data_IF_837962420990
#
_entry.id   IF_837962420990
#
_cell.length_a   1.000
_cell.length_b   1.000
_cell.length_c   1.000
_cell.angle_alpha   90.00
_cell.angle_beta   90.00
_cell.angle_gamma   90.00
#
_symmetry.space_group_name_H-M   'P 1'
#
loop_
_entity.id
_entity.type
_entity.pdbx_description
1 polymer ?
#
# COMPACT_ATOMS: atom_id res chain seq x y z
N UNK A 1 57.24 36.82 -55.26
CA UNK A 1 56.76 36.87 -54.48
C UNK A 1 55.10 37.63 -55.04
N UNK A 2 54.51 36.91 -55.81
CA UNK A 2 53.54 37.11 -56.78
C UNK A 2 52.22 36.06 -56.46
N UNK A 3 51.70 35.52 -55.20
CA UNK A 3 50.89 34.42 -54.42
C UNK A 3 49.98 35.11 -53.66
N UNK A 4 50.13 36.21 -52.93
CA UNK A 4 49.66 36.78 -51.69
C UNK A 4 48.07 37.83 -52.53
N UNK A 5 48.64 38.40 -53.49
CA UNK A 5 46.97 39.73 -53.82
C UNK A 5 46.07 38.57 -54.57
N UNK A 6 45.88 37.32 -55.25
CA UNK A 6 45.31 36.57 -55.70
C UNK A 6 44.04 35.86 -54.43
N UNK A 7 44.66 35.06 -53.50
CA UNK A 7 44.20 34.94 -52.31
C UNK A 7 43.21 35.55 -51.26
N UNK A 8 43.74 36.66 -51.07
CA UNK A 8 42.94 38.25 -50.27
C UNK A 8 42.07 38.70 -51.21
N UNK A 9 42.20 38.29 -52.67
CA UNK A 9 40.97 38.68 -53.06
C UNK A 9 39.89 37.59 -53.28
N UNK A 10 40.06 36.45 -53.33
CA UNK A 10 39.26 35.29 -53.40
C UNK A 10 38.53 35.04 -51.92
N UNK A 11 39.50 35.28 -50.42
CA UNK A 11 39.09 36.05 -49.55
C UNK A 11 38.05 36.87 -49.13
N UNK A 12 38.16 37.64 -49.62
CA UNK A 12 37.26 39.19 -49.83
C UNK A 12 36.03 38.92 -50.45
N UNK A 13 36.22 37.91 -51.75
CA UNK A 13 34.90 38.13 -52.26
C UNK A 13 34.04 36.71 -51.74
N UNK A 14 34.76 35.56 -51.02
CA UNK A 14 33.84 34.78 -49.76
C UNK A 14 33.32 35.16 -48.96
N UNK A 15 33.84 36.55 -48.15
CA UNK A 15 33.49 37.22 -46.73
C UNK A 15 32.16 38.09 -47.27
N UNK A 16 32.51 38.55 -48.85
CA UNK A 16 31.25 39.37 -49.72
C UNK A 16 30.27 38.83 -49.88
N UNK A 17 30.22 37.35 -49.90
CA UNK A 17 29.00 36.65 -50.21
C UNK A 17 28.32 35.91 -48.73
N UNK A 18 28.66 36.15 -47.68
CA UNK A 18 28.72 35.98 -46.61
C UNK A 18 28.05 37.43 -45.58
N UNK A 19 27.91 38.34 -46.30
CA UNK A 19 26.97 39.63 -45.87
C UNK A 19 26.16 39.95 -46.53
N UNK A 20 25.48 38.62 -47.13
CA UNK A 20 23.50 39.24 -47.67
C UNK A 20 23.17 39.59 -45.93
N UNK A 21 23.46 40.06 -45.17
CA UNK A 21 22.23 40.56 -44.23
C UNK A 21 21.16 41.23 -44.95
N UNK A 22 20.40 40.21 -44.85
CA UNK A 22 19.02 40.30 -44.98
C UNK A 22 18.76 40.99 -43.92
N UNK A 23 18.60 42.00 -43.91
CA UNK A 23 18.01 43.46 -43.03
C UNK A 23 16.86 42.57 -42.08
N UNK A 24 17.25 42.15 -41.49
CA UNK A 24 15.93 41.16 -40.97
C UNK A 24 14.85 42.74 -39.86
N UNK A 25 13.88 42.10 -40.16
CA UNK A 25 12.51 43.00 -39.67
C UNK A 25 12.49 42.98 -38.02
N UNK A 26 13.18 43.87 -37.30
CA UNK A 26 12.82 43.11 -35.94
C UNK A 26 11.71 43.20 -35.39
N UNK A 27 11.17 42.04 -35.82
CA UNK A 27 9.10 42.34 -35.85
C UNK A 27 8.89 40.81 -34.78
N UNK A 28 8.09 40.95 -33.69
CA UNK A 28 7.24 39.94 -32.92
C UNK A 28 6.54 39.43 -33.67
N UNK A 29 5.88 38.05 -34.02
CA UNK A 29 4.75 38.00 -34.43
C UNK A 29 3.89 36.83 -33.37
N UNK A 30 2.66 36.91 -33.37
CA UNK A 30 1.87 36.19 -32.62
C UNK A 30 0.64 35.31 -32.99
N UNK A 31 -0.51 34.61 -32.53
CA UNK A 31 -1.25 34.41 -33.02
C UNK A 31 -1.90 35.07 -31.98
N UNK A 32 -3.45 35.30 -32.00
CA UNK A 32 -4.47 36.08 -31.02
C UNK A 32 -4.68 35.22 -30.36
N UNK A 33 -5.00 33.64 -31.19
CA UNK A 33 -5.56 32.52 -30.27
C UNK A 33 -4.44 31.32 -30.59
N UNK A 34 -4.11 30.77 -30.13
CA UNK A 34 -3.33 29.48 -30.38
C UNK A 34 -4.06 28.13 -30.68
N UNK A 35 -5.73 27.75 -30.04
CA UNK A 35 -6.82 27.25 -30.17
C UNK A 35 -8.07 28.01 -31.18
N UNK A 36 -8.07 27.33 -32.24
CA UNK A 36 -9.45 27.72 -33.11
C UNK A 36 -10.85 26.85 -33.64
N UNK A 37 -11.56 26.86 -33.07
CA UNK A 37 -12.69 26.33 -33.54
C UNK A 37 -13.22 25.73 -34.74
N UNK A 38 -13.49 24.75 -35.35
CA UNK A 38 -14.16 24.52 -36.71
C UNK A 38 -15.60 24.98 -36.04
N UNK A 39 -15.99 26.01 -37.52
CA UNK A 39 -17.16 26.69 -37.39
C UNK A 39 -17.29 25.93 -38.94
N UNK A 40 -18.81 26.92 -39.03
CA UNK A 40 -20.08 26.24 -40.43
C UNK A 40 -19.30 26.75 -41.60
N UNK A 41 -18.57 28.27 -41.56
CA UNK A 41 -18.63 28.81 -42.52
C UNK A 41 -17.23 29.17 -42.72
N UNK A 42 -16.05 29.53 -42.06
CA UNK A 42 -14.44 30.10 -42.54
C UNK A 42 -13.98 29.95 -41.27
N UNK A 43 -13.09 29.32 -41.16
CA UNK A 43 -11.90 29.49 -39.85
C UNK A 43 -11.11 30.84 -39.80
N UNK A 44 -11.52 31.19 -38.73
CA UNK A 44 -10.53 32.50 -38.63
C UNK A 44 -9.32 32.37 -38.14
N UNK A 45 -8.21 32.76 -38.61
CA UNK A 45 -6.52 32.71 -38.22
C UNK A 45 -6.26 34.32 -38.22
N UNK A 46 -5.79 34.66 -37.16
CA UNK A 46 -5.42 36.17 -36.67
C UNK A 46 -4.09 35.97 -35.95
N UNK A 47 -3.12 36.54 -37.05
CA UNK A 47 -1.80 36.74 -36.38
C UNK A 47 -1.53 38.08 -35.77
N UNK A 48 -1.12 38.63 -35.28
CA UNK A 48 -0.64 40.21 -33.85
C UNK A 48 0.62 40.45 -34.06
N UNK A 49 1.00 40.99 -34.42
CA UNK A 49 2.74 42.12 -34.71
C UNK A 49 3.10 42.85 -33.73
N UNK A 50 3.98 42.70 -33.18
CA UNK A 50 4.34 43.50 -32.07
C UNK A 50 5.94 44.13 -32.04
N UNK A 51 5.85 45.59 -32.28
CA UNK A 51 5.86 46.46 -31.98
C UNK A 51 5.09 46.97 -33.38
N UNK A 52 3.69 47.11 -33.34
CA UNK A 52 3.00 48.07 -34.61
C UNK A 52 3.39 48.55 -35.57
N UNK A 53 3.79 47.88 -36.50
CA UNK A 53 4.44 48.42 -37.75
C UNK A 53 3.43 48.89 -39.12
N UNK A 54 3.09 50.30 -38.93
CA UNK A 54 1.96 50.81 -39.91
C UNK A 54 2.58 50.83 -41.40
N UNK A 55 3.35 50.62 -41.46
CA UNK A 55 3.67 50.32 -42.83
C UNK A 55 3.58 48.77 -43.44
N UNK A 56 3.79 48.05 -43.08
CA UNK A 56 2.97 46.59 -43.08
C UNK A 56 1.76 46.19 -43.86
N UNK A 57 1.29 46.23 -44.96
CA UNK A 57 -0.37 45.93 -45.78
C UNK A 57 -0.53 44.26 -45.54
N UNK A 58 0.66 43.51 -45.49
CA UNK A 58 0.17 42.19 -45.30
C UNK A 58 1.22 41.28 -45.16
N UNK A 59 1.04 40.02 -44.46
CA UNK A 59 1.67 38.92 -44.16
C UNK A 59 1.57 37.95 -45.12
N UNK A 60 2.60 37.01 -45.64
CA UNK A 60 2.68 36.00 -46.21
C UNK A 60 2.95 34.52 -45.39
N UNK A 61 2.01 33.72 -45.73
CA UNK A 61 1.68 32.62 -45.14
C UNK A 61 2.34 31.51 -45.96
N UNK A 62 3.64 31.31 -46.09
CA UNK A 62 4.64 30.77 -47.05
C UNK A 62 4.19 29.20 -46.35
N UNK A 63 4.05 28.85 -45.62
CA UNK A 63 4.19 27.01 -45.49
C UNK A 63 2.93 26.92 -44.39
N UNK A 64 2.25 25.81 -44.61
CA UNK A 64 0.99 25.51 -43.47
C UNK A 64 1.61 24.03 -43.70
N UNK A 65 2.13 23.54 -42.50
CA UNK A 65 2.45 22.03 -42.43
C UNK A 65 1.49 21.16 -41.33
N UNK A 66 0.83 20.30 -41.38
CA UNK A 66 0.31 19.14 -40.89
C UNK A 66 1.37 18.42 -40.10
N UNK A 67 1.02 17.51 -38.75
CA UNK A 67 1.86 16.75 -38.04
C UNK A 67 2.42 15.66 -38.87
N UNK A 68 2.04 15.10 -40.17
CA UNK A 68 2.70 14.13 -40.69
C UNK A 68 4.09 15.06 -41.70
N UNK A 69 4.06 16.44 -41.70
CA UNK A 69 4.84 17.16 -42.35
C UNK A 69 4.83 17.29 -43.79
N UNK A 70 3.39 16.86 -44.23
CA UNK A 70 2.56 17.50 -45.66
C UNK A 70 2.28 18.50 -45.55
N UNK A 71 3.09 19.81 -46.67
CA UNK A 71 2.42 21.12 -46.47
C UNK A 71 0.69 21.20 -47.67
N UNK A 72 0.15 21.49 -46.40
CA UNK A 72 -1.53 21.57 -46.39
C UNK A 72 -2.24 22.77 -47.45
N UNK A 73 -1.54 24.05 -47.27
CA UNK A 73 -1.74 24.63 -47.68
C UNK A 73 -0.59 26.15 -47.79
N UNK A 74 -0.01 26.84 -48.94
CA UNK A 74 1.11 27.52 -49.34
C UNK A 74 0.78 29.02 -49.75
N UNK A 75 1.19 29.48 -49.43
CA UNK A 75 1.02 31.32 -50.32
C UNK A 75 -0.19 32.34 -49.82
N UNK A 76 -0.95 32.15 -48.93
CA UNK A 76 -2.20 33.07 -47.96
C UNK A 76 -1.44 34.03 -47.82
N UNK A 77 -1.69 35.34 -48.46
CA UNK A 77 -2.17 36.82 -47.76
C UNK A 77 -2.85 36.82 -46.83
N UNK A 78 -1.94 37.45 -45.77
CA UNK A 78 -2.90 37.75 -44.42
C UNK A 78 -3.06 39.01 -44.79
N UNK A 79 -4.85 39.77 -44.93
CA UNK A 79 -4.61 41.39 -44.62
C UNK A 79 -4.65 41.94 -43.27
N UNK A 80 -4.48 42.90 -43.19
CA UNK A 80 -4.65 44.01 -41.99
C UNK A 80 -3.89 44.73 -42.07
N UNK A 81 -4.21 45.89 -40.49
CA UNK A 81 -3.75 47.16 -40.13
C UNK A 81 -2.61 47.17 -39.73
N UNK A 82 -1.21 46.78 -39.68
CA UNK A 82 -0.13 47.20 -39.35
C UNK A 82 -0.16 46.13 -37.88
N UNK A 83 -1.27 45.90 -37.02
CA UNK A 83 -0.66 45.27 -36.05
C UNK A 83 -1.39 43.86 -35.25
N UNK A 84 -2.86 43.49 -36.27
CA UNK A 84 -3.71 42.39 -36.42
C UNK A 84 -3.56 42.04 -37.92
N UNK A 85 -3.36 40.46 -38.28
CA UNK A 85 -3.70 40.81 -39.86
C UNK A 85 -4.50 39.45 -39.73
N UNK A 86 -5.60 39.10 -40.61
CA UNK A 86 -6.89 38.44 -40.18
C UNK A 86 -6.78 37.51 -41.51
N UNK A 87 -6.91 36.05 -41.96
CA UNK A 87 -7.02 35.51 -43.16
C UNK A 87 -8.75 34.61 -42.29
N UNK A 88 -9.47 34.00 -43.73
CA UNK A 88 -10.45 33.48 -43.34
C UNK A 88 -10.59 32.49 -44.65
N UNK A 89 -10.16 30.91 -43.51
CA UNK A 89 -10.30 30.14 -44.54
C UNK A 89 -11.21 29.22 -44.83
N UNK A 90 -11.88 29.20 -45.67
CA UNK A 90 -13.53 28.78 -45.93
C UNK A 90 -13.44 27.71 -47.65
N UNK A 91 -13.99 26.90 -47.51
CA UNK A 91 -14.44 26.06 -49.05
C UNK A 91 -12.93 24.80 -48.89
N UNK A 92 -12.41 24.31 -50.11
CA UNK A 92 -11.51 23.59 -50.24
C UNK A 92 -9.84 24.44 -49.59
N UNK A 93 -10.17 25.12 -49.00
CA UNK A 93 -9.07 25.66 -47.93
C UNK A 93 -9.54 25.41 -46.57
N UNK A 94 -10.72 25.08 -46.33
CA UNK A 94 -10.85 24.45 -44.64
C UNK A 94 -9.81 23.36 -44.05
N UNK A 95 -9.40 23.88 -43.18
CA UNK A 95 -8.39 23.25 -42.20
C UNK A 95 -9.30 21.71 -41.66
N UNK A 96 -8.52 20.25 -41.71
CA UNK A 96 -9.33 19.83 -40.84
C UNK A 96 -8.93 19.98 -39.19
N UNK A 97 -8.81 19.21 -38.65
CA UNK A 97 -9.09 18.85 -37.16
C UNK A 97 -7.31 18.51 -37.14
N UNK A 98 -6.52 19.00 -36.04
CA UNK A 98 -5.12 19.04 -35.97
C UNK A 98 -4.22 19.61 -35.65
N UNK A 99 -3.54 19.33 -35.16
CA UNK A 99 -1.88 20.46 -35.11
C UNK A 99 -1.35 21.02 -36.22
N UNK A 100 -1.19 22.26 -36.64
CA UNK A 100 -0.71 22.42 -37.55
C UNK A 100 0.67 23.76 -37.44
N UNK A 101 1.86 23.82 -37.98
CA UNK A 101 2.68 24.63 -37.72
C UNK A 101 2.99 25.38 -39.25
N UNK A 102 2.59 26.54 -38.96
CA UNK A 102 2.72 27.80 -39.57
C UNK A 102 4.01 28.49 -40.01
N UNK A 103 4.64 28.46 -40.75
CA UNK A 103 5.38 29.50 -41.18
C UNK A 103 5.26 30.92 -41.85
N UNK A 104 4.58 31.72 -40.63
CA UNK A 104 4.68 33.47 -41.03
C UNK A 104 6.20 34.19 -41.52
N UNK A 105 5.99 35.42 -42.56
CA UNK A 105 6.97 35.94 -43.31
C UNK A 105 6.17 37.15 -43.22
N UNK A 106 6.78 37.99 -42.32
CA UNK A 106 6.29 39.51 -42.77
C UNK A 106 7.62 40.46 -43.75
N UNK A 107 7.18 40.71 -45.14
CA UNK A 107 8.10 41.24 -46.05
C UNK A 107 7.47 42.91 -45.76
N UNK A 108 9.14 43.47 -45.81
CA UNK A 108 8.59 45.22 -45.84
C UNK A 108 8.77 45.54 -47.06
N UNK A 109 7.83 45.55 -48.12
CA UNK A 109 8.10 46.19 -49.35
C UNK A 109 9.35 47.57 -49.90
N UNK A 110 9.30 48.28 -48.87
CA UNK A 110 10.40 49.51 -49.52
C UNK A 110 11.66 49.42 -48.53
N UNK A 111 11.62 48.39 -47.80
CA UNK A 111 13.13 48.47 -47.23
C UNK A 111 13.71 47.09 -47.41
N UNK A 112 12.99 46.03 -47.90
CA UNK A 112 13.30 44.79 -48.58
C UNK A 112 13.33 43.77 -47.18
N UNK A 113 13.35 44.16 -46.23
CA UNK A 113 13.49 43.70 -44.64
C UNK A 113 12.51 42.17 -44.95
N UNK A 114 13.04 41.14 -44.63
CA UNK A 114 12.06 39.98 -44.19
C UNK A 114 12.30 39.40 -42.67
N UNK A 115 11.10 39.29 -41.68
CA UNK A 115 11.30 38.72 -40.72
C UNK A 115 10.20 37.37 -40.82
N UNK A 116 10.73 35.94 -40.55
CA UNK A 116 9.57 35.02 -40.28
C UNK A 116 9.64 34.75 -38.73
N UNK A 117 8.62 34.08 -38.92
CA UNK A 117 8.41 32.83 -37.12
C UNK A 117 7.60 31.59 -37.52
N UNK A 118 7.70 30.81 -36.28
CA UNK A 118 6.74 29.69 -36.63
C UNK A 118 6.25 29.45 -35.70
N UNK A 119 4.57 29.54 -36.35
CA UNK A 119 3.83 29.78 -34.99
C UNK A 119 2.79 28.15 -34.91
N UNK A 120 2.15 27.68 -33.82
CA UNK A 120 1.61 26.41 -33.74
C UNK A 120 0.46 26.81 -33.59
N UNK A 121 -0.39 26.32 -34.24
CA UNK A 121 -2.52 26.33 -34.75
C UNK A 121 -2.46 24.71 -34.12
N UNK A 122 -3.88 24.74 -33.43
CA UNK A 122 -4.34 23.99 -32.96
C UNK A 122 -5.91 24.17 -33.15
N UNK A 123 -5.88 23.46 -34.75
CA UNK A 123 -7.59 23.20 -34.97
C UNK A 123 -8.19 22.01 -34.17
N UNK A 124 -9.50 22.95 -33.22
CA UNK A 124 -10.10 22.16 -32.63
C UNK A 124 -11.73 21.48 -33.40
N UNK A 125 -12.53 20.35 -32.77
CA UNK A 125 -13.71 20.08 -33.32
C UNK A 125 -14.58 19.89 -31.87
N UNK A 126 -16.05 20.97 -32.21
CA UNK A 126 -17.20 20.63 -31.35
C UNK A 126 -17.40 19.55 -31.60
N UNK A 127 -17.67 18.56 -30.39
CA UNK A 127 -18.33 17.33 -30.56
C UNK A 127 -19.25 17.14 -29.91
N UNK A 128 -20.07 16.26 -29.96
CA UNK A 128 -21.59 15.68 -29.48
C UNK A 128 -22.09 14.45 -29.40
N UNK A 129 -22.74 13.78 -28.36
CA UNK A 129 -23.01 12.71 -28.06
C UNK A 129 -23.99 12.19 -28.97
N UNK A 130 -23.65 11.36 -30.00
CA UNK A 130 -24.99 10.96 -31.11
C UNK A 130 -25.79 10.03 -30.54
N UNK A 131 -25.14 9.38 -29.83
CA UNK A 131 -26.11 7.82 -29.22
C UNK A 131 -25.17 7.18 -28.26
N UNK A 132 -25.75 7.23 -27.27
CA UNK A 132 -25.56 5.85 -26.19
C UNK A 132 -25.93 5.17 -25.87
N UNK A 133 -26.00 3.70 -25.37
CA UNK A 133 -26.74 2.70 -24.73
C UNK A 133 -26.10 1.97 -23.55
N UNK A 134 -26.48 1.54 -22.98
CA UNK A 134 -25.93 0.96 -22.09
C UNK A 134 -27.37 -0.28 -21.44
N UNK A 135 -26.73 -1.42 -21.71
CA UNK A 135 -27.47 -2.79 -21.78
C UNK A 135 -28.40 -2.91 -22.94
N UNK A 136 -28.53 -2.40 -23.81
CA UNK A 136 -29.55 -2.02 -25.11
C UNK A 136 -30.36 -0.73 -24.66
N UNK A 137 -30.21 -0.24 -23.46
CA UNK A 137 -30.99 0.87 -23.38
C UNK A 137 -30.54 2.45 -24.20
N UNK A 138 -31.32 2.89 -24.85
CA UNK A 138 -30.99 4.16 -25.33
C UNK A 138 -30.62 5.72 -24.05
N UNK A 139 -29.45 6.39 -24.09
CA UNK A 139 -29.39 7.25 -22.78
C UNK A 139 -28.76 8.51 -23.68
N UNK A 140 -29.67 9.34 -23.27
CA UNK A 140 -29.10 10.91 -23.78
C UNK A 140 -28.17 11.40 -22.70
N UNK A 141 -27.31 12.25 -23.48
CA UNK A 141 -26.89 13.39 -22.26
C UNK A 141 -27.09 14.08 -21.53
N UNK A 142 -26.39 13.24 -20.31
CA UNK A 142 -27.51 13.82 -18.93
C UNK A 142 -28.04 12.77 -17.57
N UNK A 143 -28.77 11.83 -18.85
CA UNK A 143 -29.40 10.66 -18.23
C UNK A 143 -28.30 10.02 -17.18
N UNK A 144 -28.97 9.37 -16.34
CA UNK A 144 -28.08 8.83 -15.32
C UNK A 144 -28.70 7.25 -15.35
N UNK A 145 -27.70 6.25 -14.99
CA UNK A 145 -28.20 5.01 -14.95
C UNK A 145 -28.74 4.36 -13.17
N UNK A 146 -29.47 4.95 -13.32
CA UNK A 146 -30.46 5.15 -11.77
C UNK A 146 -31.01 3.75 -11.65
N UNK A 147 -30.79 3.16 -10.28
CA UNK A 147 -31.38 1.51 -10.15
C UNK A 147 -30.31 0.12 -10.82
N UNK A 148 -29.69 0.36 -11.69
CA UNK A 148 -28.94 -0.87 -11.82
C UNK A 148 -27.92 -1.29 -11.10
N UNK A 149 -28.52 -2.38 -10.78
CA UNK A 149 -27.53 -3.59 -9.57
C UNK A 149 -27.25 -4.37 -10.38
N UNK A 150 -26.10 -4.79 -10.60
CA UNK A 150 -25.08 -6.17 -10.91
C UNK A 150 -24.41 -6.79 -10.19
N UNK A 151 -24.23 -8.09 -10.13
CA UNK A 151 -24.17 -8.80 -9.49
C UNK A 151 -23.38 -10.00 -10.19
N UNK A 152 -22.03 -9.79 -9.80
CA UNK A 152 -21.14 -11.31 -10.29
C UNK A 152 -21.52 -12.41 -9.85
N UNK A 153 -22.55 -12.79 -9.60
CA UNK A 153 -22.87 -14.66 -8.63
C UNK A 153 -23.77 -14.77 -10.00
N UNK A 154 -24.48 -13.70 -10.29
CA UNK A 154 -25.31 -13.70 -11.48
C UNK A 154 -24.97 -13.96 -13.06
N UNK A 155 -23.77 -13.77 -12.82
CA UNK A 155 -22.57 -13.74 -14.21
C UNK A 155 -23.13 -12.14 -15.19
N UNK A 156 -23.79 -11.30 -14.15
CA UNK A 156 -24.04 -9.61 -14.73
C UNK A 156 -23.42 -9.31 -16.04
N UNK A 157 -23.79 -8.37 -17.06
CA UNK A 157 -22.48 -7.92 -17.41
C UNK A 157 -23.77 -6.41 -17.79
N UNK A 158 -21.97 -5.49 -18.28
CA UNK A 158 -22.33 -4.46 -18.22
C UNK A 158 -21.69 -3.90 -19.97
N UNK A 159 -22.88 -3.38 -20.83
CA UNK A 159 -22.56 -3.36 -22.07
C UNK A 159 -22.78 -1.88 -22.25
N UNK A 160 -21.89 -1.25 -22.68
CA UNK A 160 -21.54 0.56 -23.09
C UNK A 160 -21.21 0.47 -24.49
N UNK A 161 -21.93 1.20 -25.17
CA UNK A 161 -21.86 1.79 -26.52
C UNK A 161 -22.53 2.98 -26.68
N UNK A 162 -21.27 3.90 -27.21
CA UNK A 162 -21.11 5.06 -27.38
C UNK A 162 -20.92 5.58 -28.55
N UNK A 163 -21.31 6.46 -29.49
CA UNK A 163 -21.14 7.12 -30.84
C UNK A 163 -20.90 8.99 -30.88
N UNK A 164 -20.16 9.50 -31.12
CA UNK A 164 -19.67 10.91 -31.23
C UNK A 164 -19.81 11.21 -32.54
N UNK A 165 -20.14 12.32 -32.91
CA UNK A 165 -20.35 13.43 -34.08
C UNK A 165 -19.69 14.45 -33.69
N UNK A 166 -19.51 15.10 -34.98
CA UNK A 166 -19.18 16.80 -35.12
C UNK A 166 -20.11 17.78 -34.78
N UNK A 167 -20.72 18.86 -34.06
CA UNK A 167 -21.68 19.14 -34.03
C UNK A 167 -21.86 20.15 -35.30
N UNK A 168 -21.24 20.36 -36.29
CA UNK A 168 -20.81 20.95 -37.63
C UNK A 168 -21.30 20.28 -38.63
N UNK A 169 -20.57 19.55 -39.16
CA UNK A 169 -20.78 18.31 -39.96
C UNK A 169 -21.58 17.18 -39.94
N UNK A 170 -22.02 17.22 -38.66
CA UNK A 170 -22.67 15.42 -38.29
C UNK A 170 -21.94 14.02 -38.75
N UNK A 171 -20.27 14.30 -38.99
CA UNK A 171 -19.18 13.61 -39.21
C UNK A 171 -19.27 12.50 -37.84
N UNK A 172 -18.96 10.98 -38.24
CA UNK A 172 -18.95 10.47 -36.43
C UNK A 172 -16.88 10.57 -36.75
N UNK A 173 -17.10 10.83 -35.11
CA UNK A 173 -15.37 10.77 -34.90
C UNK A 173 -15.41 10.14 -33.88
N UNK A 174 -14.07 9.15 -33.88
CA UNK A 174 -13.52 8.59 -32.51
C UNK A 174 -13.08 9.52 -31.76
N UNK A 175 -12.90 9.37 -30.56
CA UNK A 175 -12.29 9.98 -29.22
C UNK A 175 -11.32 8.94 -29.21
N UNK A 176 -9.82 9.52 -28.76
CA UNK A 176 -8.70 8.99 -28.62
C UNK A 176 -8.20 8.41 -27.49
N UNK A 177 -9.39 9.01 -26.36
CA UNK A 177 -9.52 8.40 -25.15
C UNK A 177 -10.39 8.18 -24.36
N UNK A 178 -11.15 6.87 -24.12
CA UNK A 178 -12.56 6.96 -24.00
C UNK A 178 -12.81 5.83 -22.23
N UNK A 179 -12.97 6.43 -21.85
CA UNK A 179 -12.54 5.47 -20.06
C UNK A 179 -14.06 5.34 -19.56
N UNK A 180 -14.31 4.22 -19.18
CA UNK A 180 -15.34 4.21 -17.88
C UNK A 180 -15.01 4.29 -16.58
N UNK A 181 -15.11 5.16 -15.73
CA UNK A 181 -14.55 5.28 -14.60
C UNK A 181 -15.48 4.60 -13.39
N UNK A 182 -15.16 4.06 -12.48
CA UNK A 182 -15.84 4.05 -11.65
C UNK A 182 -15.22 3.89 -9.97
N UNK A 183 -15.35 4.99 -9.28
CA UNK A 183 -15.18 5.37 -7.64
C UNK A 183 -16.28 4.82 -6.99
N UNK A 184 -15.61 4.10 -5.96
CA UNK A 184 -16.34 3.19 -4.92
C UNK A 184 -16.30 4.19 -4.04
N UNK A 185 -17.52 4.69 -2.95
CA UNK A 185 -18.26 5.61 -2.26
C UNK A 185 -17.35 5.41 -1.03
N UNK A 186 -17.15 4.60 -0.88
CA UNK A 186 -16.44 4.28 0.97
C UNK A 186 -14.91 4.39 0.70
N UNK A 187 -14.63 3.40 -0.27
CA UNK A 187 -12.71 3.58 -0.24
C UNK A 187 -12.06 4.77 -1.14
N UNK A 188 -12.73 5.47 -2.20
CA UNK A 188 -12.53 6.48 -3.12
C UNK A 188 -11.73 5.87 -4.24
N UNK A 189 -11.91 4.87 -3.93
CA UNK A 189 -11.11 3.74 -5.41
C UNK A 189 -11.09 4.01 -6.51
N UNK A 190 -10.70 4.53 -7.24
CA UNK A 190 -10.99 4.42 -8.71
C UNK A 190 -10.57 3.62 -9.66
N UNK A 191 -11.36 3.17 -10.70
CA UNK A 191 -11.23 1.56 -11.64
C UNK A 191 -11.72 1.86 -12.98
N UNK A 192 -10.77 1.98 -13.97
CA UNK A 192 -10.99 2.79 -15.61
C UNK A 192 -10.66 1.44 -16.54
N UNK A 193 -12.03 1.36 -17.58
CA UNK A 193 -11.91 0.42 -18.47
C UNK A 193 -12.41 1.70 -19.58
N UNK A 194 -11.22 0.96 -20.36
CA UNK A 194 -11.15 1.43 -21.90
C UNK A 194 -12.33 1.16 -22.73
N UNK A 195 -12.97 2.21 -23.58
CA UNK A 195 -13.89 1.19 -24.47
C UNK A 195 -13.12 1.62 -25.76
N UNK A 196 -13.64 0.12 -26.80
CA UNK A 196 -12.81 0.36 -28.19
C UNK A 196 -13.59 0.76 -29.24
N UNK A 197 -12.64 1.39 -30.07
CA UNK A 197 -13.56 1.54 -31.17
C UNK A 197 -13.36 0.49 -32.36
N UNK A 198 -14.61 0.42 -32.82
CA UNK A 198 -15.20 -0.21 -33.79
C UNK A 198 -14.65 0.41 -35.19
N UNK A 199 -14.91 -0.33 -36.06
CA UNK A 199 -14.78 0.06 -37.87
C UNK A 199 -15.66 1.00 -37.85
N UNK A 200 -16.90 1.39 -37.32
CA UNK A 200 -18.12 1.88 -37.28
C UNK A 200 -17.86 3.49 -36.63
N UNK A 201 -16.78 3.36 -36.04
CA UNK A 201 -15.96 4.91 -35.16
C UNK A 201 -17.11 4.81 -33.83
N UNK A 202 -17.64 3.30 -33.64
CA UNK A 202 -18.34 3.52 -32.27
C UNK A 202 -17.58 2.81 -30.93
N UNK A 203 -17.88 3.03 -30.14
CA UNK A 203 -17.09 2.99 -28.81
C UNK A 203 -17.80 1.87 -27.62
N UNK A 204 -17.39 0.62 -28.05
CA UNK A 204 -18.05 -0.31 -27.13
C UNK A 204 -17.14 -0.73 -26.16
N UNK A 205 -17.52 -1.67 -24.99
CA UNK A 205 -17.02 -2.44 -23.85
C UNK A 205 -17.60 -3.39 -23.68
N UNK A 206 -17.87 -4.15 -22.99
CA UNK A 206 -18.39 -5.36 -22.22
C UNK A 206 -17.79 -5.32 -20.66
N UNK A 207 -18.23 -5.47 -19.72
CA UNK A 207 -17.69 -5.79 -18.29
C UNK A 207 -18.21 -6.78 -17.67
N UNK A 208 -17.66 -7.91 -17.70
CA UNK A 208 -18.31 -8.99 -16.91
C UNK A 208 -17.27 -9.13 -15.34
N UNK A 209 -18.40 -8.46 -14.48
CA UNK A 209 -18.16 -8.96 -12.85
C UNK A 209 -17.31 -9.71 -11.88
N UNK A 210 -18.46 -11.01 -12.90
CA UNK A 210 -17.50 -12.29 -11.71
C UNK A 210 -15.62 -12.14 -12.03
N UNK A 211 -15.09 -11.74 -13.29
CA UNK A 211 -13.96 -12.02 -14.06
C UNK A 211 -13.17 -11.12 -13.41
N UNK A 212 -13.83 -9.70 -13.42
CA UNK A 212 -13.18 -8.16 -13.49
C UNK A 212 -13.09 -8.08 -11.07
N UNK A 213 -14.04 -8.77 -11.00
CA UNK A 213 -13.72 -8.63 -9.18
C UNK A 213 -12.23 -7.83 -8.55
N UNK A 214 -11.44 -9.00 -9.23
CA UNK A 214 -10.13 -8.59 -9.07
C UNK A 214 -9.52 -7.27 -9.09
N UNK A 215 -9.83 -6.73 -10.24
CA UNK A 215 -9.17 -5.41 -10.57
C UNK A 215 -10.07 -4.01 -10.04
N UNK A 216 -11.61 -4.73 -9.16
CA UNK A 216 -12.21 -3.36 -7.88
C UNK A 216 -11.92 -4.01 -7.34
N UNK A 217 -10.40 -4.14 -6.90
CA UNK A 217 -10.21 -5.01 -5.53
C UNK A 217 -10.97 -5.48 -4.47
N UNK A 218 -12.37 -6.06 -5.01
CA UNK A 218 -13.15 -7.29 -4.44
C UNK A 218 -14.04 -6.39 -3.52
N UNK A 219 -13.94 -4.97 -3.64
CA UNK A 219 -15.33 -3.85 -3.16
C UNK A 219 -16.36 -3.68 -3.28
N UNK A 220 -17.04 -4.57 -2.98
CA UNK A 220 -18.65 -4.10 -2.98
C UNK A 220 -18.97 -3.27 -2.51
N UNK A 221 -20.67 -2.46 -3.26
CA UNK A 221 -21.00 -1.43 -3.03
C UNK A 221 -21.43 -0.38 -3.72
N UNK A 222 -21.86 0.74 -3.69
CA UNK A 222 -22.29 1.84 -4.54
C UNK A 222 -20.78 2.21 -5.01
N UNK A 223 -20.80 2.16 -6.19
CA UNK A 223 -20.00 2.87 -7.20
C UNK A 223 -19.97 3.95 -7.88
N UNK A 224 -19.74 5.09 -7.75
CA UNK A 224 -20.04 6.41 -9.08
C UNK A 224 -19.10 6.12 -10.12
N UNK A 225 -20.14 6.31 -11.29
CA UNK A 225 -19.86 5.95 -12.46
C UNK A 225 -19.98 7.03 -13.49
N UNK A 226 -18.82 7.16 -14.21
CA UNK A 226 -18.53 8.28 -15.62
C UNK A 226 -17.82 7.64 -16.37
N UNK A 227 -18.03 8.28 -17.84
CA UNK A 227 -17.84 7.89 -18.97
C UNK A 227 -16.89 9.37 -19.08
N UNK A 228 -16.10 9.34 -19.43
CA UNK A 228 -14.91 10.82 -20.10
C UNK A 228 -14.37 9.90 -21.61
N UNK A 229 -14.47 10.75 -21.91
CA UNK A 229 -14.38 11.04 -23.87
C UNK A 229 -13.45 12.19 -23.96
N UNK A 230 -12.00 11.87 -24.91
CA UNK A 230 -11.47 12.81 -24.84
C UNK A 230 -10.72 12.45 -26.37
N UNK A 231 -10.37 13.32 -27.44
CA UNK A 231 -9.09 13.74 -27.82
C UNK A 231 -8.93 14.87 -27.94
N UNK A 232 -6.98 14.94 -28.55
CA UNK A 232 -6.30 16.15 -28.74
C UNK A 232 -7.32 16.73 -30.07
N UNK A 233 -7.89 16.47 -30.47
CA UNK A 233 -8.77 17.50 -31.70
C UNK A 233 -10.36 17.89 -31.28
N UNK A 234 -10.72 17.86 -29.85
CA UNK A 234 -11.77 17.86 -29.17
C UNK A 234 -11.50 19.27 -28.66
N UNK A 235 -12.48 20.20 -29.14
CA UNK A 235 -12.46 21.46 -28.56
C UNK A 235 -12.87 21.34 -26.96
N UNK A 236 -13.89 20.86 -26.38
CA UNK A 236 -13.94 20.22 -24.73
C UNK A 236 -14.43 18.34 -24.42
N UNK A 237 -13.57 18.36 -23.59
CA UNK A 237 -13.74 16.62 -23.09
C UNK A 237 -15.04 16.28 -22.63
N UNK A 238 -15.48 15.54 -22.93
CA UNK A 238 -16.85 14.79 -22.15
C UNK A 238 -16.98 14.41 -21.21
N UNK A 239 -16.94 14.49 -20.39
CA UNK A 239 -17.30 13.63 -18.81
C UNK A 239 -19.05 13.51 -18.52
N UNK A 240 -19.16 12.44 -18.61
CA UNK A 240 -20.81 12.42 -18.11
C UNK A 240 -20.83 11.18 -17.33
N UNK A 241 -21.36 12.02 -16.32
CA UNK A 241 -21.52 11.27 -14.78
C UNK A 241 -22.95 10.90 -15.37
N UNK A 242 -22.91 9.42 -15.06
CA UNK A 242 -23.77 8.16 -15.36
C UNK A 242 -24.64 8.07 -13.72
N UNK A 243 -24.17 8.51 -12.63
CA UNK A 243 -24.73 8.25 -11.22
C UNK A 243 -24.12 7.23 -10.75
N UNK A 244 -24.75 6.28 -9.66
CA UNK A 244 -24.75 5.64 -8.58
C UNK A 244 -25.14 3.94 -8.88
N UNK A 245 -24.19 2.73 -8.85
CA UNK A 245 -24.36 1.72 -9.36
C UNK A 245 -24.24 0.77 -8.01
N UNK A 246 -24.85 0.15 -8.03
CA UNK A 246 -24.83 -1.28 -6.78
C UNK A 246 -24.11 -2.27 -7.76
N UNK A 247 -22.65 -3.10 -6.95
CA UNK A 247 -21.85 -4.22 -7.63
C UNK A 247 -22.27 -4.61 -6.53
N UNK A 248 -22.03 -5.84 -6.62
CA UNK A 248 -22.16 -7.12 -5.66
C UNK A 248 -20.70 -8.01 -6.72
N UNK A 249 -19.53 -7.94 -5.52
CA UNK A 249 -18.52 -8.56 -6.48
C UNK A 249 -18.14 -9.54 -5.72
N UNK A 250 -17.47 -11.09 -6.46
CA UNK A 250 -17.12 -12.19 -5.76
C UNK A 250 -16.22 -11.68 -4.45
N UNK A 251 -16.09 -12.27 -3.71
CA UNK A 251 -15.75 -12.68 -2.28
C UNK A 251 -14.13 -12.69 -2.92
N UNK A 252 -13.33 -11.68 -1.75
CA UNK A 252 -11.70 -11.61 -1.77
C UNK A 252 -11.47 -13.55 -1.60
N UNK A 253 -10.43 -13.93 -2.26
CA UNK A 253 -10.01 -15.10 -1.73
C UNK A 253 -9.30 -14.70 -0.59
N UNK A 254 -9.36 -15.98 0.71
CA UNK A 254 -8.54 -15.53 1.79
C UNK A 254 -7.33 -15.41 1.34
N UNK A 255 -6.71 -14.67 2.42
CA UNK A 255 -5.22 -14.22 2.45
C UNK A 255 -4.48 -15.40 2.72
N UNK A 256 -3.86 -16.45 1.56
CA UNK A 256 -3.23 -17.17 1.66
C UNK A 256 -1.87 -16.89 2.23
N UNK A 257 -1.48 -17.39 3.26
CA UNK A 257 0.11 -16.96 3.94
C UNK A 257 1.19 -16.83 3.06
N UNK A 258 1.91 -16.00 2.65
CA UNK A 258 3.16 -15.86 2.06
C UNK A 258 3.92 -17.84 2.38
N UNK A 259 4.84 -18.01 2.07
CA UNK A 259 5.19 -19.28 1.92
C UNK A 259 6.27 -19.06 3.00
N UNK A 260 6.45 -19.53 4.11
CA UNK A 260 7.23 -19.14 4.67
C UNK A 260 8.81 -19.20 4.08
N UNK A 261 9.54 -18.24 4.21
CA UNK A 261 11.08 -17.05 3.62
C UNK A 261 10.74 -16.22 2.48
N UNK A 262 9.06 -16.21 1.94
CA UNK A 262 9.43 -15.25 1.05
C UNK A 262 9.38 -13.89 1.51
N UNK A 263 9.14 -13.48 2.58
CA UNK A 263 8.89 -12.45 3.54
C UNK A 263 9.74 -12.21 4.45
N UNK A 264 10.74 -11.39 4.50
CA UNK A 264 11.22 -11.50 6.08
C UNK A 264 10.34 -11.25 7.49
N UNK A 265 10.63 -11.52 8.83
CA UNK A 265 9.55 -11.68 9.93
C UNK A 265 9.09 -10.09 9.81
N UNK A 266 9.96 -8.66 9.62
CA UNK A 266 9.51 -7.56 9.94
C UNK A 266 9.21 -6.78 8.74
N UNK A 267 8.52 -7.69 7.73
CA UNK A 267 8.12 -6.92 6.30
C UNK A 267 6.58 -6.67 6.63
N UNK A 268 5.98 -6.62 6.87
CA UNK A 268 4.74 -5.85 7.75
C UNK A 268 4.90 -4.81 8.61
N UNK A 269 6.31 -4.66 9.63
CA UNK A 269 6.22 -3.25 10.05
C UNK A 269 7.40 -2.58 9.32
N UNK A 270 7.64 -2.97 8.22
CA UNK A 270 8.44 -1.78 7.66
C UNK A 270 7.75 -1.21 6.63
N UNK A 271 6.93 -2.07 5.80
CA UNK A 271 6.23 -1.72 4.49
C UNK A 271 4.96 -1.38 4.78
N UNK A 272 4.28 -0.96 5.82
CA UNK A 272 3.28 -0.56 6.43
C UNK A 272 3.36 0.56 6.84
N UNK A 273 2.72 2.06 7.57
CA UNK A 273 2.09 3.17 7.53
C UNK A 273 1.04 2.97 8.53
N UNK A 274 0.30 1.77 9.26
CA UNK A 274 -0.97 1.91 9.76
C UNK A 274 -0.23 0.91 10.75
N UNK A 275 -0.93 1.50 11.91
CA UNK A 275 -0.88 0.64 13.28
C UNK A 275 -0.80 -0.63 13.32
N UNK A 276 -0.08 -1.85 13.57
CA UNK A 276 -0.35 -2.99 13.56
C UNK A 276 -0.78 -3.45 15.00
N UNK A 277 -1.79 -4.67 14.57
CA UNK A 277 -3.03 -5.34 15.78
C UNK A 277 -1.23 -5.60 16.93
N UNK A 278 -2.09 -5.31 18.09
CA UNK A 278 -1.76 -5.20 19.48
C UNK A 278 -1.42 -6.76 19.46
N UNK A 279 -0.15 -7.08 20.31
CA UNK A 279 0.51 -8.49 20.66
C UNK A 279 0.45 -8.53 21.90
N UNK A 280 -0.71 -9.57 22.71
CA UNK A 280 -1.24 -9.85 23.71
C UNK A 280 0.00 -10.98 24.13
N UNK A 281 0.45 -11.10 25.76
CA UNK A 281 1.40 -12.26 25.31
C UNK A 281 0.70 -13.40 26.56
N UNK A 282 0.09 -14.19 26.07
CA UNK A 282 -1.17 -14.90 26.70
C UNK A 282 -0.06 -15.70 28.04
N UNK A 283 0.27 -16.02 29.10
CA UNK A 283 0.78 -16.65 29.86
C UNK A 283 0.28 -18.17 30.18
N UNK A 284 1.30 -18.95 30.75
CA UNK A 284 0.63 -20.25 31.00
C UNK A 284 0.00 -20.66 32.29
N UNK A 285 -1.43 -20.76 32.11
CA UNK A 285 -2.31 -20.80 33.16
C UNK A 285 -1.64 -21.69 34.06
N UNK A 286 -1.75 -21.37 35.98
CA UNK A 286 -1.25 -22.31 36.74
C UNK A 286 -2.08 -23.72 36.58
N UNK A 287 -1.06 -24.49 36.97
CA UNK A 287 -1.88 -26.05 37.07
C UNK A 287 -2.55 -25.91 38.94
N UNK A 288 -4.25 -26.39 37.89
CA UNK A 288 -5.16 -26.78 39.11
C UNK A 288 -4.32 -27.27 40.47
N UNK A 289 -4.72 -26.83 41.61
CA UNK A 289 -4.37 -26.96 42.78
C UNK A 289 -5.45 -28.59 43.44
N UNK A 290 -5.49 -29.05 44.15
CA UNK A 290 -6.69 -30.01 44.81
C UNK A 290 -6.72 -29.03 46.12
N UNK A 291 -8.41 -29.31 46.28
CA UNK A 291 -9.13 -28.57 47.17
C UNK A 291 -8.35 -29.41 49.09
N UNK A 292 -7.90 -28.21 49.58
CA UNK A 292 -7.50 -28.03 50.62
C UNK A 292 -8.26 -29.32 52.09
N UNK A 293 -9.23 -29.42 51.65
CA UNK A 293 -10.10 -30.48 52.42
C UNK A 293 -9.60 -31.89 52.20
N UNK A 294 -9.31 -32.25 50.87
CA UNK A 294 -9.08 -33.52 50.59
C UNK A 294 -7.62 -33.84 50.51
N UNK A 295 -6.74 -32.64 50.84
CA UNK A 295 -5.40 -32.25 51.19
C UNK A 295 -5.27 -33.05 52.75
N UNK A 296 -6.23 -32.50 53.75
CA UNK A 296 -6.63 -32.50 55.35
C UNK A 296 -6.63 -34.09 55.63
N UNK A 297 -7.45 -34.27 54.41
CA UNK A 297 -8.51 -35.68 54.90
C UNK A 297 -7.22 -36.73 55.01
N UNK A 298 -6.05 -36.60 53.15
CA UNK A 298 -4.87 -37.77 53.23
C UNK A 298 -3.90 -37.52 54.19
N UNK A 299 -3.67 -36.07 54.85
CA UNK A 299 -2.90 -35.89 55.88
C UNK A 299 -3.11 -36.74 57.09
N UNK A 300 -4.42 -36.23 57.66
CA UNK A 300 -5.26 -37.31 58.68
C UNK A 300 -5.14 -38.89 58.50
N UNK A 301 -5.12 -39.31 57.32
CA UNK A 301 -4.74 -40.82 56.70
C UNK A 301 -3.22 -41.12 57.18
N UNK A 302 -2.58 -40.05 56.59
CA UNK A 302 -1.03 -40.94 56.95
C UNK A 302 -0.85 -40.84 58.34
N UNK A 303 -1.20 -39.61 59.20
CA UNK A 303 -1.02 -39.66 60.62
C UNK A 303 -1.78 -40.32 61.52
N UNK A 304 -2.89 -41.32 60.95
CA UNK A 304 -3.54 -41.91 61.77
C UNK A 304 -2.68 -43.43 62.34
N UNK A 305 -1.77 -44.50 61.26
CA UNK A 305 -0.91 -45.70 61.57
C UNK A 305 0.40 -44.82 62.36
N UNK A 306 0.67 -43.75 62.89
CA UNK A 306 1.44 -43.21 63.46
C UNK A 306 1.21 -43.04 65.00
N UNK A 307 -0.21 -42.46 65.42
CA UNK A 307 -1.01 -42.51 66.17
C UNK A 307 -1.45 -43.19 67.08
N UNK A 308 -1.66 -44.56 65.79
CA UNK A 308 -2.17 -45.99 66.36
C UNK A 308 -0.88 -46.99 66.72
N UNK A 309 0.56 -46.23 66.42
CA UNK A 309 1.48 -47.28 66.49
C UNK A 309 2.16 -46.35 68.32
N UNK A 310 1.61 -45.39 68.31
CA UNK A 310 2.16 -44.62 69.55
C UNK A 310 1.42 -45.36 70.93
N UNK A 311 -0.33 -45.33 70.76
CA UNK A 311 -1.49 -46.04 71.59
C UNK A 311 -0.90 -47.63 72.07
N UNK A 312 -0.43 -48.02 70.63
CA UNK A 312 -0.56 -49.37 70.81
C UNK A 312 1.10 -49.86 71.56
N UNK A 313 2.50 -49.14 71.62
CA UNK A 313 3.51 -48.93 72.57
C UNK A 313 3.04 -48.94 73.27
N UNK A 314 2.54 -47.71 73.48
CA UNK A 314 1.83 -47.46 75.67
C UNK A 314 1.38 -48.49 76.27
N UNK A 315 0.69 -49.46 75.84
CA UNK A 315 -0.24 -50.56 75.96
C UNK A 315 0.62 -51.73 76.37
N UNK A 316 1.72 -51.81 75.20
CA UNK A 316 2.62 -52.62 75.91
C UNK A 316 3.66 -52.80 76.97
N UNK A 317 3.23 -51.86 77.45
CA UNK A 317 4.16 -51.60 79.26
C UNK A 317 5.61 -51.76 79.13
N UNK A 318 6.01 -50.91 78.08
CA UNK A 318 7.60 -51.43 78.10
C UNK A 318 8.62 -51.00 79.25
N UNK A 319 9.38 -51.53 79.18
CA UNK A 319 9.61 -51.54 80.54
C UNK A 319 11.30 -50.73 80.39
N UNK A 320 11.49 -49.24 80.73
CA UNK A 320 12.43 -48.43 80.00
C UNK A 320 13.30 -48.15 81.54
N UNK A 321 13.32 -48.85 82.34
CA UNK A 321 13.49 -49.25 83.92
C UNK A 321 15.50 -49.09 83.84
N UNK A 322 15.82 -49.84 82.44
CA UNK A 322 17.32 -50.27 82.67
C UNK A 322 17.63 -48.60 82.12
N UNK A 323 17.35 -47.66 81.45
CA UNK A 323 17.77 -46.27 80.72
C UNK A 323 18.46 -45.91 81.76
N UNK A 324 18.00 -45.87 83.40
CA UNK A 324 17.51 -44.86 84.76
C UNK A 324 18.51 -45.77 85.42
N UNK A 325 19.25 -46.47 85.12
CA UNK A 325 19.97 -47.69 85.85
C UNK A 325 21.32 -47.04 86.23
N UNK A 326 22.01 -46.62 87.09
CA UNK A 326 23.92 -46.07 87.95
C UNK A 326 24.18 -45.11 86.43
N UNK A 327 25.32 -45.67 86.36
CA UNK A 327 26.26 -45.31 84.89
C UNK A 327 25.94 -44.89 83.69
N UNK A 328 24.53 -45.34 83.51
CA UNK A 328 24.00 -45.70 82.02
C UNK A 328 23.36 -44.24 81.86
N UNK A 329 23.20 -43.98 82.97
CA UNK A 329 21.80 -42.94 82.99
C UNK A 329 22.46 -41.39 82.33
N UNK A 330 23.73 -41.32 82.53
CA UNK A 330 24.54 -39.87 81.84
C UNK A 330 24.81 -39.75 80.48
N UNK A 331 25.63 -41.36 80.35
CA UNK A 331 25.68 -40.98 78.87
C UNK A 331 24.33 -41.33 78.16
N UNK A 332 23.40 -42.11 77.97
CA UNK A 332 22.20 -42.50 77.62
C UNK A 332 20.94 -41.11 77.47
N UNK A 333 20.87 -40.35 78.81
CA UNK A 333 20.46 -39.07 78.81
C UNK A 333 21.44 -38.40 77.73
N UNK A 334 23.03 -38.20 77.26
CA UNK A 334 22.94 -37.20 76.37
C UNK A 334 23.25 -38.05 74.88
N UNK A 335 23.13 -39.25 75.10
CA UNK A 335 22.71 -39.92 73.57
C UNK A 335 21.57 -39.55 73.14
N UNK A 336 20.80 -39.59 73.81
CA UNK A 336 19.34 -39.39 73.49
C UNK A 336 18.82 -38.01 72.87
N UNK A 337 19.80 -36.77 73.60
CA UNK A 337 19.50 -35.36 73.70
C UNK A 337 20.33 -35.31 72.31
N UNK A 338 21.43 -35.72 72.17
CA UNK A 338 22.23 -35.48 70.71
C UNK A 338 21.18 -36.18 69.40
N UNK A 339 20.41 -37.21 69.48
CA UNK A 339 19.96 -38.13 68.60
C UNK A 339 18.27 -37.08 68.51
N UNK A 340 17.98 -36.37 69.82
CA UNK A 340 16.67 -35.51 69.22
C UNK A 340 17.25 -34.49 68.61
N UNK A 341 18.52 -33.61 68.72
CA UNK A 341 19.01 -32.78 68.09
C UNK A 341 18.95 -32.76 67.06
N UNK A 342 19.44 -33.81 66.23
CA UNK A 342 19.78 -34.42 64.70
C UNK A 342 19.10 -34.96 64.44
N UNK A 343 17.61 -35.02 64.72
CA UNK A 343 16.24 -34.82 64.10
C UNK A 343 15.54 -33.70 64.01
N UNK A 344 15.82 -32.32 64.63
CA UNK A 344 15.39 -31.49 64.92
C UNK A 344 16.38 -30.66 64.25
N UNK A 345 17.48 -31.19 63.93
CA UNK A 345 18.12 -30.40 63.14
C UNK A 345 17.57 -30.36 61.54
N UNK A 346 17.48 -32.17 61.11
CA UNK A 346 17.16 -32.43 60.24
C UNK A 346 15.55 -31.14 59.57
N UNK A 347 14.73 -31.65 60.92
CA UNK A 347 13.32 -30.40 60.71
C UNK A 347 13.95 -29.21 60.28
N UNK A 348 14.54 -28.26 60.72
CA UNK A 348 15.31 -27.43 60.25
C UNK A 348 15.80 -27.13 58.90
N UNK A 349 16.51 -28.16 58.63
CA UNK A 349 17.27 -28.05 57.23
C UNK A 349 15.95 -28.83 56.03
N UNK A 350 14.61 -28.90 56.81
CA UNK A 350 13.46 -28.87 55.66
C UNK A 350 13.22 -27.34 55.46
N UNK A 351 13.16 -26.66 56.66
CA UNK A 351 12.54 -25.30 56.83
C UNK A 351 12.93 -24.39 55.94
N UNK A 352 14.16 -24.01 56.53
CA UNK A 352 14.97 -23.20 56.05
C UNK A 352 16.56 -23.30 55.90
N UNK A 353 17.08 -24.35 56.50
CA UNK A 353 19.01 -24.59 56.82
C UNK A 353 19.32 -24.71 55.18
N UNK A 354 20.68 -24.39 54.83
CA UNK A 354 20.83 -24.45 53.86
C UNK A 354 21.82 -25.94 53.99
N UNK A 355 22.49 -26.39 52.86
CA UNK A 355 23.08 -27.81 53.09
C UNK A 355 24.52 -27.96 53.79
N UNK A 356 25.38 -27.16 53.64
CA UNK A 356 26.57 -26.71 54.39
C UNK A 356 26.57 -26.78 55.61
N UNK A 357 25.36 -25.70 55.82
CA UNK A 357 25.30 -25.02 58.02
C UNK A 357 24.42 -26.28 58.01
N UNK A 358 23.45 -27.16 57.67
CA UNK A 358 23.41 -28.66 58.26
C UNK A 358 24.60 -29.65 58.59
N UNK A 359 25.03 -29.92 57.86
CA UNK A 359 26.31 -30.42 57.49
C UNK A 359 27.47 -30.12 58.51
N UNK A 360 27.95 -28.94 58.83
CA UNK A 360 28.49 -28.53 59.85
C UNK A 360 28.26 -28.77 61.16
N UNK A 361 26.67 -28.38 61.47
CA UNK A 361 25.76 -29.02 62.75
C UNK A 361 25.87 -30.21 62.62
N UNK A 362 25.61 -31.10 61.81
CA UNK A 362 25.28 -32.56 62.31
C UNK A 362 26.97 -33.16 62.38
N UNK A 363 27.82 -32.80 61.98
CA UNK A 363 29.49 -32.80 62.66
C UNK A 363 29.87 -33.11 63.90
N UNK A 364 29.09 -31.67 64.38
CA UNK A 364 29.15 -31.50 65.74
C UNK A 364 28.09 -32.20 66.69
N UNK A 365 27.24 -32.31 65.98
CA UNK A 365 26.14 -33.25 67.00
C UNK A 365 26.00 -34.67 66.56
N UNK A 366 26.60 -35.12 65.53
CA UNK A 366 26.88 -36.03 64.94
C UNK A 366 28.37 -36.88 65.92
N UNK A 367 29.40 -36.05 65.60
CA UNK A 367 30.65 -36.81 67.16
C UNK A 367 29.97 -36.89 68.38
N UNK A 368 29.00 -36.52 68.84
CA UNK A 368 28.56 -36.17 70.17
C UNK A 368 28.11 -37.75 70.89
N UNK A 369 26.69 -37.65 69.43
CA UNK A 369 25.87 -38.64 69.22
C UNK A 369 26.88 -40.03 69.03
N UNK A 370 27.83 -40.33 68.35
CA UNK A 370 28.96 -41.25 68.48
C UNK A 370 29.61 -41.42 69.42
N UNK A 371 30.18 -40.67 69.95
CA UNK A 371 30.65 -40.85 71.54
C UNK A 371 29.86 -41.77 72.09
N UNK A 372 28.74 -40.78 72.63
CA UNK A 372 27.87 -40.84 73.80
C UNK A 372 26.91 -42.15 73.93
N UNK A 373 26.76 -42.51 72.43
CA UNK A 373 26.15 -43.93 72.12
C UNK A 373 27.14 -45.20 72.14
N UNK A 374 28.42 -44.76 71.53
CA UNK A 374 29.36 -45.84 72.22
C UNK A 374 29.34 -46.33 73.75
N UNK A 375 29.55 -45.35 74.60
CA UNK A 375 29.49 -45.58 75.85
C UNK A 375 28.24 -45.93 76.50
N UNK A 376 27.17 -45.32 76.10
CA UNK A 376 25.79 -46.02 76.33
C UNK A 376 26.31 -47.52 76.11
N UNK A 377 26.05 -47.92 74.86
CA UNK A 377 25.63 -49.34 74.51
C UNK A 377 26.88 -50.18 74.88
N UNK A 378 28.35 -49.66 75.56
CA UNK A 378 29.44 -50.37 76.44
C UNK A 378 28.91 -51.01 77.81
N UNK A 379 28.96 -49.51 78.62
CA UNK A 379 28.11 -49.49 79.95
C UNK A 379 26.92 -50.58 79.88
N UNK A 380 25.42 -50.61 78.97
CA UNK A 380 24.37 -51.55 78.79
C UNK A 380 25.00 -52.96 78.61
N UNK A 381 25.91 -53.44 77.78
CA UNK A 381 26.63 -54.53 77.88
C UNK A 381 27.53 -55.08 78.88
N UNK A 382 28.17 -54.27 79.80
CA UNK A 382 28.62 -54.83 80.70
C UNK A 382 27.53 -54.56 82.01
N UNK A 383 26.50 -54.28 81.80
CA UNK A 383 25.62 -54.04 82.61
C UNK A 383 25.08 -55.95 83.20
N UNK A 384 25.36 -56.84 84.28
CA UNK A 384 24.81 -58.04 84.73
C UNK A 384 23.26 -58.24 84.22
N UNK A 385 23.08 -59.69 83.17
CA UNK A 385 21.49 -59.75 83.07
C UNK A 385 21.77 -60.33 85.04
N UNK A 386 20.37 -59.66 84.96
CA UNK A 386 19.84 -59.70 86.61
C UNK A 386 19.18 -61.22 86.46
N UNK A 387 19.90 -62.61 86.74
CA UNK A 387 19.24 -63.58 86.63
C UNK A 387 18.20 -63.87 87.66
N UNK A 388 16.71 -63.89 87.34
CA UNK A 388 15.67 -63.76 87.79
C UNK A 388 15.91 -65.51 88.43
N UNK A 389 16.56 -65.84 89.76
CA UNK A 389 16.15 -66.90 90.31
C UNK A 389 14.88 -66.73 90.70
N UNK A 390 13.77 -67.62 90.06
CA UNK A 390 13.16 -68.56 90.70
C UNK A 390 13.57 -68.70 91.65
N UNK A 391 13.73 -69.15 92.92
CA UNK A 391 13.72 -70.22 93.94
C UNK A 391 11.47 -70.89 94.48
N UNK A 392 11.67 -71.65 94.10
CA UNK A 392 10.48 -72.41 94.39
C UNK A 392 8.90 -71.44 94.31
#
# INVERSE_FOLDING_TARGET
>A
MALSTRLLAACGAVLLMLLSVDAALNVNMKLASSRVALTSDALEVAVLVTPKQPKLKQLTLETLVDTTGTAVLSGLTLKGDGSKFVTKLAGDQKLQAGMYKLKVAAVDEETKQSAYEVLQLKVTTPVEVASATANGKKLKLGDKLTGQNFNAAAEDTLKMEVKLQQVHDKTPVAAHQAFLRFTHATEKTDTFFVLTADAGLTHSMTLKFAALSKKFGYNSGKHHVELILGASTFEKAIVWDLGNVELQLGAAPPETPPPLYKKHLLYESDTTLKALPEIQHVMREQDPRPPVGVSLAFMGAVLAPLAFFVVFVARLGLNVKRLFEGSVFVFGCVFLASLGGILALFGLYWLELTMFRTLGYLSILGSVNLWSGHLTLKRLAEAPAKKTTKVE
#
